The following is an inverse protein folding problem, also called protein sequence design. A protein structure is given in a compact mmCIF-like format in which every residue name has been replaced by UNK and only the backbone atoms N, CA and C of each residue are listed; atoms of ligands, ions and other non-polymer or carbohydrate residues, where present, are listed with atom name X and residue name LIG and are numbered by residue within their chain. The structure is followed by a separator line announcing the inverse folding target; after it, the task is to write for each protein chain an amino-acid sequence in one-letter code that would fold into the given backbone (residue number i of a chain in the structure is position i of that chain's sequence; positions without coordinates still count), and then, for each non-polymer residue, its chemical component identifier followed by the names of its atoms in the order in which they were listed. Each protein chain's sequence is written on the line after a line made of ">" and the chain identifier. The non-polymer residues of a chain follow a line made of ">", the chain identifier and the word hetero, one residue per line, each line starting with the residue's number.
data_IF_858622168099
#
_entry.id   IF_858622168099
#
_cell.length_a   1.000
_cell.length_b   1.000
_cell.length_c   1.000
_cell.angle_alpha   90.00
_cell.angle_beta   90.00
_cell.angle_gamma   90.00
#
_symmetry.space_group_name_H-M   'P 1'
#
loop_
_entity.id
_entity.type
_entity.pdbx_description
1 polymer ?
#
# COMPACT_ATOMS: atom_id res chain seq x y z
N UNK A 1 -10.92 7.41 1.23
CA UNK A 1 -9.83 7.95 0.92
C UNK A 1 -9.44 7.31 -0.18
N UNK A 2 -9.62 7.11 -1.28
CA UNK A 2 -8.40 6.19 -2.56
C UNK A 2 -7.73 7.40 -3.05
N UNK A 3 -6.22 6.34 -3.67
CA UNK A 3 -4.91 7.18 -3.57
C UNK A 3 -4.03 6.17 -3.98
N UNK A 4 -3.34 6.66 -5.10
CA UNK A 4 -2.07 5.42 -5.63
C UNK A 4 -0.60 6.02 -4.86
N UNK A 5 -0.81 7.00 -4.11
CA UNK A 5 0.70 7.47 -3.32
C UNK A 5 0.60 6.99 -2.28
N UNK A 6 2.02 6.01 -2.25
CA UNK A 6 2.42 5.26 -0.83
C UNK A 6 2.35 6.30 0.12
N UNK A 7 2.95 7.92 -0.25
CA UNK A 7 3.64 9.04 0.86
C UNK A 7 1.72 9.26 1.65
N UNK A 8 1.09 9.59 1.02
CA UNK A 8 -0.22 9.90 1.64
C UNK A 8 -1.03 9.00 1.96
N UNK A 9 -0.79 7.66 1.79
CA UNK A 9 -1.39 6.57 2.27
C UNK A 9 -1.01 6.20 3.58
N UNK A 10 0.76 6.42 3.56
CA UNK A 10 1.16 6.08 5.00
C UNK A 10 0.53 7.02 6.39
N UNK A 11 -0.28 7.72 5.92
CA UNK A 11 -0.59 8.81 7.09
C UNK A 11 -2.28 7.96 7.64
N UNK A 12 -2.45 7.27 7.27
CA UNK A 12 -3.61 6.45 7.27
C UNK A 12 -3.25 5.50 8.14
N UNK A 13 -4.23 5.14 9.26
CA UNK A 13 -4.58 3.72 10.92
C UNK A 13 -4.61 2.57 9.93
N UNK A 14 -5.08 2.40 8.66
CA UNK A 14 -5.74 1.21 8.28
C UNK A 14 -5.30 1.42 6.35
N UNK A 15 -5.22 0.75 5.85
CA UNK A 15 -5.03 0.66 4.07
C UNK A 15 -5.84 -0.83 3.76
N UNK A 16 -6.63 -0.50 3.21
CA UNK A 16 -7.14 -1.72 1.83
C UNK A 16 -6.66 -1.76 0.70
N UNK A 17 -5.95 -3.03 0.30
CA UNK A 17 -5.85 -2.66 -1.04
C UNK A 17 -6.73 -3.87 -1.89
N UNK A 18 -7.18 -3.36 -3.12
CA UNK A 18 -8.26 -3.96 -3.71
C UNK A 18 -7.32 -4.75 -4.98
N UNK A 19 -7.83 -5.61 -5.68
CA UNK A 19 -7.24 -6.05 -6.75
C UNK A 19 -8.72 -7.30 -7.47
N UNK A 20 -9.04 -7.09 -8.59
CA UNK A 20 -10.46 -7.13 -9.11
C UNK A 20 -11.71 -6.99 -8.81
N UNK A 21 -12.02 -5.74 -7.91
CA UNK A 21 -13.16 -5.49 -7.17
C UNK A 21 -12.99 -6.36 -5.87
N UNK A 22 -12.31 -7.10 -5.79
CA UNK A 22 -12.01 -7.52 -4.12
C UNK A 22 -11.10 -7.05 -3.29
N UNK A 23 -11.26 -7.09 -1.80
CA UNK A 23 -9.66 -6.41 -0.96
C UNK A 23 -8.94 -8.12 -0.97
N UNK A 24 -7.90 -7.55 -1.75
CA UNK A 24 -6.96 -8.84 -1.78
C UNK A 24 -5.91 -8.36 -0.34
N UNK A 25 -5.80 -7.31 0.13
CA UNK A 25 -4.78 -7.44 0.98
C UNK A 25 -5.23 -6.08 2.42
N UNK A 26 -4.64 -6.24 3.65
CA UNK A 26 -5.22 -4.93 4.56
C UNK A 26 -3.43 -5.05 5.56
N UNK A 27 -3.28 -3.51 5.35
CA UNK A 27 -2.53 -2.94 6.32
C UNK A 27 -2.72 -2.58 7.34
N UNK A 28 -2.86 -2.58 8.97
CA UNK A 28 -3.16 -1.93 9.97
C UNK A 28 -1.93 -1.34 10.52
N UNK A 29 -1.69 -0.06 11.03
CA UNK A 29 -0.62 0.69 11.23
C UNK A 29 -0.22 0.17 12.74
N UNK A 30 -0.86 0.19 13.69
CA UNK A 30 -0.84 -0.45 15.23
C UNK A 30 0.20 0.56 15.53
N UNK A 31 0.85 -0.15 16.03
CA UNK A 31 2.46 0.89 17.05
C UNK A 31 3.39 0.93 15.77
N UNK A 32 3.49 0.99 14.76
CA UNK A 32 4.49 1.22 13.72
C UNK A 32 4.43 2.93 13.60
N UNK A 33 5.55 2.99 13.62
CA UNK A 33 6.20 3.90 13.03
C UNK A 33 5.44 4.86 11.88
N UNK A 34 5.35 5.91 11.59
CA UNK A 34 4.95 6.12 9.90
C UNK A 34 5.37 5.93 8.82
N UNK A 35 7.43 5.85 9.16
CA UNK A 35 8.43 5.20 8.33
C UNK A 35 8.18 3.63 7.82
N UNK A 36 7.79 2.69 9.16
CA UNK A 36 7.55 1.78 9.22
C UNK A 36 6.66 1.15 8.50
N UNK A 37 5.42 1.92 8.80
CA UNK A 37 4.27 1.71 7.82
C UNK A 37 4.36 2.34 6.27
N UNK A 38 4.98 3.43 5.98
CA UNK A 38 5.23 3.95 4.91
C UNK A 38 6.23 2.75 4.03
N UNK A 39 7.21 2.04 4.78
CA UNK A 39 8.07 0.97 3.93
C UNK A 39 7.09 -0.54 3.72
N UNK A 40 6.56 -0.53 4.62
CA UNK A 40 5.54 -1.68 4.47
C UNK A 40 4.29 -1.55 3.55
N UNK A 41 4.07 -0.56 2.88
CA UNK A 41 2.76 -0.13 1.81
C UNK A 41 3.74 -0.24 0.32
N UNK A 42 5.35 0.27 0.78
CA UNK A 42 5.97 0.16 -0.76
C UNK A 42 6.23 -1.42 -0.69
N UNK A 43 6.48 -1.94 -0.29
CA UNK A 43 6.63 -3.28 -0.35
C UNK A 43 5.66 -3.98 -1.10
N UNK A 44 4.49 -4.05 -0.38
CA UNK A 44 3.18 -4.22 -0.59
C UNK A 44 2.57 -3.52 -2.45
N UNK A 45 2.68 -2.40 -2.71
CA UNK A 45 2.84 -1.89 -3.84
C UNK A 45 3.73 -2.76 -4.61
N UNK A 46 5.11 -2.72 -4.96
CA UNK A 46 5.98 -3.17 -5.11
C UNK A 46 6.04 -4.80 -5.78
N UNK A 47 5.40 -5.29 -4.60
CA UNK A 47 5.15 -6.99 -5.14
C UNK A 47 3.97 -6.94 -5.99
N UNK A 48 3.19 -5.98 -5.42
CA UNK A 48 1.44 -6.01 -6.38
C UNK A 48 2.23 -5.28 -8.09
N UNK A 49 2.76 -4.11 -8.01
CA UNK A 49 3.78 -3.37 -9.26
C UNK A 49 4.78 -4.90 -9.75
N UNK A 50 4.92 -5.43 -8.60
CA UNK A 50 6.22 -6.34 -9.77
C UNK A 50 6.01 -7.06 -10.78
N UNK A 51 4.39 -7.67 -11.21
CA UNK A 51 3.84 -7.48 -12.76
C UNK A 51 3.90 -6.07 -13.20
N UNK A 52 4.46 -5.19 -13.22
CA UNK A 52 4.53 -3.99 -14.29
C UNK A 52 5.94 -3.84 -14.81
N UNK A 53 5.88 -4.81 -15.92
CA UNK A 53 6.88 -5.33 -16.64
C UNK A 53 6.37 -3.63 -17.74
N UNK A 54 5.61 -2.53 -17.36
CA UNK A 54 5.51 -1.66 -18.10
C UNK A 54 5.33 -0.37 -17.34
N UNK A 55 6.66 0.32 -17.07
CA UNK A 55 6.69 1.72 -17.55
C UNK A 55 7.92 1.96 -18.40
N UNK A 56 8.07 2.02 -19.58
CA UNK A 56 9.22 3.06 -20.28
C UNK A 56 8.30 4.12 -20.28
#
# INVERSE_FOLDING_TARGET
>A
MVTHDAFTASYAHRILFIKDGKIFNELIRGNDSRKEFFNKIIEIVTLLGGDASDVF
#
